data_IF_826649410359
#
_entry.id   IF_826649410359
#
_cell.length_a   1.000
_cell.length_b   1.000
_cell.length_c   1.000
_cell.angle_alpha   90.00
_cell.angle_beta   90.00
_cell.angle_gamma   90.00
#
_symmetry.space_group_name_H-M   'P 1'
#
loop_
_entity.id
_entity.type
_entity.pdbx_description
1 polymer ?
#
# COMPACT_ATOMS: atom_id res chain seq x y z
N UNK A 1 -2.72 6.72 19.22
CA UNK A 1 -2.77 8.29 18.93
C UNK A 1 -3.30 8.12 17.52
N UNK A 2 -4.67 8.64 17.27
CA UNK A 2 -5.01 8.66 15.82
C UNK A 2 -4.73 10.31 15.39
N UNK A 3 -4.20 10.23 13.88
CA UNK A 3 -3.94 11.40 13.61
C UNK A 3 -4.61 11.69 12.63
N UNK A 4 -5.54 12.62 12.10
CA UNK A 4 -6.19 13.33 11.09
C UNK A 4 -5.77 13.68 10.36
N UNK A 5 -5.71 13.41 8.72
CA UNK A 5 -5.38 14.08 7.56
C UNK A 5 -5.70 15.60 7.56
N UNK A 6 -4.79 16.51 6.59
CA UNK A 6 -4.96 17.65 6.96
C UNK A 6 -6.29 17.72 5.59
N UNK A 7 -7.63 18.72 6.40
CA UNK A 7 -8.94 18.88 5.63
C UNK A 7 -8.60 19.72 4.26
N UNK A 8 -7.91 20.29 3.84
CA UNK A 8 -7.24 21.04 2.56
C UNK A 8 -6.81 20.03 2.16
N UNK A 9 -7.18 18.50 1.32
CA UNK A 9 -6.55 17.86 0.26
C UNK A 9 -7.11 18.08 -1.27
N UNK A 10 -5.67 19.00 -1.77
CA UNK A 10 -5.75 19.52 -3.19
C UNK A 10 -5.41 18.89 -4.23
N UNK A 11 -5.76 18.68 -5.37
CA UNK A 11 -4.79 17.65 -6.43
C UNK A 11 -3.42 17.37 -6.21
N UNK A 12 -2.95 18.77 -6.03
CA UNK A 12 -0.96 19.14 -6.44
C UNK A 12 -0.85 18.83 -5.04
N UNK A 13 -1.21 18.98 -4.08
CA UNK A 13 -0.83 18.22 -2.54
C UNK A 13 -1.28 16.96 -2.40
N UNK A 14 -1.97 15.93 -2.72
CA UNK A 14 -1.93 14.73 -3.15
C UNK A 14 -1.23 13.70 -4.15
N UNK A 15 -0.58 14.42 -4.74
CA UNK A 15 0.37 13.91 -5.81
C UNK A 15 1.71 14.25 -5.26
N UNK A 16 2.07 15.74 -4.87
CA UNK A 16 3.57 16.12 -4.29
C UNK A 16 3.55 15.33 -3.27
N UNK A 17 2.41 15.38 -2.21
CA UNK A 17 2.64 14.82 -0.78
C UNK A 17 3.46 14.72 0.05
N UNK A 18 4.07 15.51 0.31
CA UNK A 18 5.66 16.16 0.67
C UNK A 18 5.43 16.69 2.07
N UNK A 19 4.37 16.68 2.74
CA UNK A 19 4.00 17.62 4.34
C UNK A 19 4.72 16.59 4.89
N UNK A 20 5.34 16.80 6.21
CA UNK A 20 5.85 16.20 7.19
C UNK A 20 5.56 14.76 7.60
N UNK A 21 6.02 13.99 8.26
CA UNK A 21 5.41 12.97 8.42
C UNK A 21 3.68 12.76 9.69
N UNK A 22 3.81 14.05 10.37
CA UNK A 22 3.31 14.27 11.69
C UNK A 22 1.67 14.65 10.55
N UNK A 23 1.72 14.91 9.93
CA UNK A 23 0.71 15.20 9.10
C UNK A 23 -0.11 14.26 8.04
N UNK A 24 0.37 13.08 7.66
CA UNK A 24 0.06 11.91 7.15
C UNK A 24 -1.08 11.09 7.43
N UNK A 25 -1.33 11.49 8.83
CA UNK A 25 -2.24 10.76 9.65
C UNK A 25 -2.63 9.45 9.84
N UNK A 26 -1.59 8.83 9.38
CA UNK A 26 -1.05 7.37 9.84
C UNK A 26 0.31 7.01 10.72
N UNK A 27 0.51 6.21 11.38
CA UNK A 27 1.82 6.18 12.31
C UNK A 27 2.25 4.38 12.59
N UNK A 28 3.08 4.06 12.09
CA UNK A 28 3.71 2.76 12.52
C UNK A 28 4.35 2.50 13.57
N UNK A 29 3.87 1.72 14.44
CA UNK A 29 3.80 1.76 15.99
C UNK A 29 4.07 0.03 16.31
N UNK A 30 4.93 -0.48 17.59
CA UNK A 30 5.64 -1.78 17.87
C UNK A 30 6.72 -1.33 16.94
N UNK A 31 8.02 -1.58 17.79
CA UNK A 31 9.55 -1.63 17.02
C UNK A 31 10.04 -2.63 17.44
N UNK A 32 9.23 -3.62 18.55
CA UNK A 32 9.82 -4.34 19.10
C UNK A 32 10.49 -5.88 17.81
N UNK A 33 10.28 -5.94 17.10
CA UNK A 33 10.63 -6.49 15.67
C UNK A 33 11.40 -5.47 14.43
N UNK A 34 11.81 -4.69 14.63
CA UNK A 34 12.65 -3.67 13.79
C UNK A 34 14.07 -4.31 13.71
N UNK A 35 14.34 -4.45 12.59
CA UNK A 35 15.60 -4.73 11.95
C UNK A 35 16.75 -3.87 11.62
N UNK A 36 17.74 -3.22 12.22
CA UNK A 36 18.15 -2.12 11.66
C UNK A 36 19.28 -3.48 10.27
N UNK A 37 18.99 -3.08 9.36
CA UNK A 37 19.42 -3.61 7.85
C UNK A 37 20.74 -2.92 7.43
N UNK A 38 21.36 -2.42 8.95
CA UNK A 38 22.99 -1.95 8.38
C UNK A 38 23.81 -3.06 9.10
N UNK A 39 23.39 -4.24 10.04
CA UNK A 39 23.76 -5.47 10.26
C UNK A 39 23.23 -6.90 9.56
N UNK A 40 22.53 -6.55 9.15
CA UNK A 40 22.22 -7.80 7.95
C UNK A 40 21.72 -7.66 6.57
N UNK A 41 21.71 -8.81 5.59
CA UNK A 41 22.23 -9.19 4.61
C UNK A 41 20.52 -8.80 3.63
N UNK A 42 20.02 -8.49 2.89
CA UNK A 42 19.75 -7.62 1.58
C UNK A 42 18.04 -8.46 1.60
N UNK A 43 18.13 -9.36 2.23
CA UNK A 43 16.72 -10.97 2.49
C UNK A 43 16.03 -9.63 3.00
N UNK A 44 16.08 -9.18 4.45
CA UNK A 44 15.38 -8.30 5.14
C UNK A 44 14.52 -7.35 4.78
N UNK A 45 14.72 -6.96 3.43
CA UNK A 45 13.64 -5.69 2.84
C UNK A 45 13.09 -6.47 2.36
N UNK A 46 12.82 -7.73 1.87
CA UNK A 46 11.52 -8.71 1.49
C UNK A 46 10.54 -8.97 2.69
N UNK A 47 11.13 -8.85 4.04
CA UNK A 47 9.91 -9.01 5.00
C UNK A 47 8.57 -7.71 5.46
N UNK A 48 9.33 -6.87 5.06
CA UNK A 48 8.50 -5.39 4.67
C UNK A 48 7.64 -5.69 3.72
N UNK A 49 8.17 -6.17 2.40
CA UNK A 49 7.26 -5.91 1.23
C UNK A 49 6.22 -6.74 1.60
N UNK A 50 6.41 -8.07 2.07
CA UNK A 50 5.20 -9.27 2.66
C UNK A 50 4.69 -8.49 3.33
N UNK A 51 4.93 -8.01 4.64
CA UNK A 51 3.95 -7.23 5.41
C UNK A 51 3.40 -6.41 4.92
N UNK A 52 3.38 -5.23 4.08
CA UNK A 52 3.08 -4.53 3.29
C UNK A 52 1.70 -5.06 2.40
N UNK A 53 1.43 -6.16 1.84
CA UNK A 53 0.73 -7.27 1.33
C UNK A 53 -0.21 -7.31 1.97
N UNK A 54 -0.29 -7.94 2.94
CA UNK A 54 -0.90 -8.46 3.95
C UNK A 54 -1.90 -7.13 5.03
N UNK A 55 -1.30 -6.44 5.04
CA UNK A 55 -1.68 -5.34 5.64
C UNK A 55 -3.01 -4.83 4.30
N UNK A 56 -2.47 -4.26 2.95
CA UNK A 56 -3.67 -3.95 1.84
C UNK A 56 -4.69 -5.00 1.83
N UNK A 57 -4.25 -6.57 1.92
CA UNK A 57 -5.04 -7.79 1.42
C UNK A 57 -5.94 -7.43 2.82
N UNK A 58 -5.51 -7.59 4.07
CA UNK A 58 -7.03 -7.42 4.90
C UNK A 58 -7.83 -6.16 5.11
N UNK A 59 -7.29 -5.01 4.10
CA UNK A 59 -8.14 -3.71 4.27
C UNK A 59 -9.48 -4.21 2.84
N UNK A 60 -8.34 -4.71 2.19
CA UNK A 60 -9.48 -5.14 0.62
C UNK A 60 -10.78 -6.03 0.92
N UNK A 61 -10.06 -7.12 1.86
CA UNK A 61 -10.81 -8.54 1.90
C UNK A 61 -11.43 -8.79 3.65
N UNK A 62 -11.14 -8.08 4.46
CA UNK A 62 -11.14 -8.12 5.67
C UNK A 62 -10.99 -9.45 6.35
N UNK A 63 -9.69 -10.24 5.76
CA UNK A 63 -9.69 -11.43 6.08
C UNK A 63 -8.03 -11.35 5.89
N UNK A 64 -7.19 -12.86 6.81
CA UNK A 64 -5.75 -12.58 6.10
C UNK A 64 -5.56 -12.95 5.20
N UNK A 65 -4.19 -12.57 4.67
CA UNK A 65 -3.77 -12.93 3.15
C UNK A 65 -3.25 -14.53 3.46
N UNK A 66 -3.85 -15.77 2.15
CA UNK A 66 -3.12 -16.54 1.81
C UNK A 66 -2.56 -16.64 0.34
N UNK A 67 -1.41 -16.93 0.37
CA UNK A 67 -0.68 -16.88 -1.21
C UNK A 67 -1.07 -18.02 -1.68
N UNK A 68 -0.60 -18.28 -2.60
CA UNK A 68 -0.74 -19.18 -3.91
C UNK A 68 0.15 -19.30 -4.95
N UNK A 69 1.47 -20.65 -5.67
CA UNK A 69 2.45 -20.49 -5.94
C UNK A 69 1.87 -21.05 -6.94
N UNK A 70 2.53 -20.40 -8.59
CA UNK A 70 1.79 -20.85 -9.86
C UNK A 70 3.05 -20.77 -10.80
N UNK A 71 2.68 -21.83 -11.59
CA UNK A 71 4.11 -22.01 -12.50
C UNK A 71 4.04 -20.80 -13.63
N UNK A 72 5.19 -19.65 -13.89
CA UNK A 72 5.63 -18.99 -14.92
C UNK A 72 5.72 -19.21 -16.09
N UNK A 73 4.91 -18.54 -17.22
CA UNK A 73 4.90 -18.57 -18.61
C UNK A 73 6.95 -18.79 -18.71
N UNK A 74 7.38 -18.03 -18.17
CA UNK A 74 8.94 -17.79 -18.15
C UNK A 74 9.84 -18.76 -17.93
N UNK A 75 9.45 -19.80 -17.16
CA UNK A 75 9.95 -20.66 -16.39
C UNK A 75 9.93 -19.81 -14.78
N UNK A 76 9.86 -21.18 -13.94
CA UNK A 76 9.88 -20.73 -12.59
C UNK A 76 8.71 -20.17 -11.99
N UNK A 77 8.43 -19.44 -11.40
CA UNK A 77 7.25 -19.75 -9.93
C UNK A 77 6.75 -18.37 -9.70
N UNK A 78 5.79 -17.86 -9.79
CA UNK A 78 4.92 -15.97 -8.88
C UNK A 78 4.09 -16.50 -8.15
N UNK A 79 4.05 -15.84 -6.84
CA UNK A 79 3.32 -15.53 -5.75
C UNK A 79 2.22 -14.71 -6.01
N UNK A 80 0.75 -15.04 -5.83
CA UNK A 80 0.09 -13.94 -5.52
C UNK A 80 -0.81 -14.62 -4.56
N UNK A 81 -1.59 -13.44 -4.36
CA UNK A 81 -2.99 -13.99 -2.97
C UNK A 81 -4.14 -14.88 -3.73
N UNK A 82 -4.41 -16.05 -2.93
CA UNK A 82 -5.46 -16.98 -3.54
C UNK A 82 -6.82 -16.36 -3.73
N UNK A 83 -7.04 -15.00 -2.47
CA UNK A 83 -8.28 -14.52 -2.69
C UNK A 83 -8.31 -13.78 -4.31
N UNK A 84 -9.62 -13.99 -5.14
CA UNK A 84 -9.76 -12.85 -6.21
C UNK A 84 -10.08 -11.56 -5.82
N UNK A 85 -9.57 -10.10 -6.33
CA UNK A 85 -10.03 -9.50 -6.26
C UNK A 85 -11.17 -9.19 -7.03
N UNK A 86 -12.39 -8.32 -6.21
CA UNK A 86 -13.93 -7.95 -6.96
C UNK A 86 -13.80 -7.51 -8.01
N UNK A 87 -14.19 -7.73 -9.08
CA UNK A 87 -14.79 -7.16 -10.40
C UNK A 87 -15.03 -5.30 -10.48
N UNK A 88 -15.18 -4.87 -9.11
CA UNK A 88 -15.47 -3.43 -9.33
C UNK A 88 -14.65 -2.85 -8.26
N UNK A 89 -13.23 -3.37 -8.15
CA UNK A 89 -12.11 -2.73 -7.94
C UNK A 89 -11.60 -2.60 -8.62
N UNK A 90 -10.15 -1.37 -8.54
CA UNK A 90 -8.67 -1.40 -9.92
C UNK A 90 -8.14 -2.53 -9.73
N UNK A 91 -8.40 -3.45 -10.42
CA UNK A 91 -7.86 -5.08 -10.41
C UNK A 91 -6.63 -4.83 -10.98
N UNK A 92 -6.54 -4.58 -11.91
CA UNK A 92 -5.39 -4.28 -12.18
C UNK A 92 -3.92 -3.51 -11.63
N UNK A 93 -4.49 -2.59 -10.88
CA UNK A 93 -3.54 -1.42 -9.83
C UNK A 93 -3.51 -2.41 -8.74
N UNK A 94 -4.25 -3.42 -8.46
CA UNK A 94 -3.95 -4.14 -7.36
C UNK A 94 -3.01 -5.35 -7.42
N UNK A 95 -3.22 -6.33 -8.62
CA UNK A 95 -2.66 -6.90 -9.26
C UNK A 95 -1.09 -6.44 -9.63
N UNK A 96 -0.91 -5.75 -9.74
CA UNK A 96 0.43 -4.53 -10.23
C UNK A 96 1.48 -4.98 -8.94
N UNK A 97 0.54 -4.53 -8.05
CA UNK A 97 1.16 -4.50 -6.54
C UNK A 97 1.54 -5.70 -5.98
N UNK A 98 0.29 -6.18 -5.80
CA UNK A 98 0.97 -7.70 -5.36
C UNK A 98 1.47 -8.63 -6.06
N UNK A 99 1.79 -8.23 -7.22
CA UNK A 99 2.95 -9.35 -8.03
C UNK A 99 4.56 -8.43 -8.06
N UNK A 100 4.63 -7.67 -8.03
CA UNK A 100 5.31 -6.68 -7.63
C UNK A 100 6.30 -6.88 -6.17
N UNK A 101 5.24 -7.16 -5.23
CA UNK A 101 5.73 -6.86 -4.16
C UNK A 101 6.31 -8.07 -3.63
N UNK A 102 5.77 -9.08 -4.02
CA UNK A 102 5.80 -10.71 -3.72
C UNK A 102 6.40 -11.52 -4.60
N UNK A 103 7.09 -10.94 -5.51
CA UNK A 103 7.93 -11.20 -5.96
C UNK A 103 9.14 -10.52 -6.39
N UNK A 104 9.52 -9.55 -5.54
CA UNK A 104 10.71 -8.85 -5.99
C UNK A 104 12.07 -9.49 -5.62
N UNK A 105 13.03 -9.34 -6.68
CA UNK A 105 14.52 -9.63 -6.48
C UNK A 105 15.06 -8.99 -5.74
N UNK A 106 16.14 -9.95 -4.95
CA UNK A 106 17.06 -9.03 -3.79
C UNK A 106 17.99 -7.97 -4.73
N UNK A 107 18.38 -7.94 -5.79
CA UNK A 107 19.27 -7.15 -6.59
C UNK A 107 17.98 -6.16 -7.21
N UNK A 108 16.77 -6.41 -6.88
CA UNK A 108 16.03 -5.25 -7.28
C UNK A 108 16.53 -3.96 -6.15
N UNK A 109 15.81 -2.62 -6.88
CA UNK A 109 16.13 -1.32 -6.23
C UNK A 109 14.66 -1.22 -6.01
N UNK A 110 14.69 -1.50 -4.44
CA UNK A 110 13.12 -1.15 -3.83
C UNK A 110 12.77 0.11 -3.66
N UNK A 111 13.50 0.96 -3.64
CA UNK A 111 13.00 2.28 -3.41
C UNK A 111 12.39 3.29 -4.81
N UNK A 112 13.04 2.67 -5.87
CA UNK A 112 12.38 2.82 -7.19
C UNK A 112 11.00 1.91 -7.29
N UNK A 113 11.40 0.89 -6.95
CA UNK A 113 9.90 -0.06 -7.32
C UNK A 113 9.08 0.77 -6.21
N UNK A 114 9.22 0.96 -5.02
CA UNK A 114 8.29 1.30 -4.10
C UNK A 114 7.74 2.93 -4.17
N UNK A 115 8.64 3.67 -5.13
CA UNK A 115 7.87 4.80 -5.80
C UNK A 115 7.30 4.69 -7.05
N UNK A 116 7.73 3.86 -8.07
CA UNK A 116 6.88 3.81 -9.01
C UNK A 116 5.42 3.05 -8.92
N UNK A 117 4.96 2.04 -7.39
CA UNK A 117 3.88 1.73 -7.63
C UNK A 117 3.51 3.16 -6.63
N UNK A 118 3.86 4.14 -5.95
CA UNK A 118 2.85 4.70 -5.14
C UNK A 118 2.76 5.84 -6.24
N UNK A 119 3.51 5.51 -7.18
CA UNK A 119 3.08 7.05 -8.26
C UNK A 119 1.81 6.36 -9.28
N UNK A 120 2.07 4.75 -9.75
CA UNK A 120 0.52 4.31 -10.44
C UNK A 120 -0.82 4.69 -9.65
N UNK A 121 -0.76 4.80 -8.16
CA UNK A 121 -2.04 4.83 -7.55
C UNK A 121 -2.15 6.32 -6.96
N UNK A 122 -1.18 6.98 -7.23
CA UNK A 122 -1.45 8.57 -7.26
C UNK A 122 -2.00 8.89 -8.77
N UNK A 123 -1.65 8.68 -9.90
CA UNK A 123 -1.61 8.59 -11.21
C UNK A 123 -3.58 8.64 -11.22
N UNK A 124 -3.74 7.33 -10.86
CA UNK A 124 -5.35 6.74 -11.00
C UNK A 124 -5.97 7.54 -10.08
N UNK A 125 -5.73 8.04 -8.62
CA UNK A 125 -6.62 8.86 -8.00
C UNK A 125 -6.81 10.53 -8.52
N UNK A 126 -5.75 10.79 -9.52
CA UNK A 126 -5.54 11.86 -9.85
C UNK A 126 -6.31 12.02 -10.84
N UNK A 127 -6.74 10.85 -11.77
CA UNK A 127 -7.00 10.84 -13.37
C UNK A 127 -8.35 11.24 -12.83
N UNK A 128 -9.21 11.26 -11.81
CA UNK A 128 -10.71 11.44 -12.18
C UNK A 128 -10.70 12.26 -10.68
N UNK A 129 -11.22 13.93 -10.82
CA UNK A 129 -11.21 14.54 -10.12
C UNK A 129 -12.50 13.99 -8.76
N UNK A 130 -13.86 13.27 -9.12
CA UNK A 130 -14.30 12.78 -8.65
C UNK A 130 -14.15 11.88 -7.70
N UNK A 131 -12.64 11.15 -7.61
CA UNK A 131 -12.04 10.19 -6.47
C UNK A 131 -11.44 11.23 -5.54
N UNK A 132 -11.10 11.98 -6.14
CA UNK A 132 -10.35 13.02 -4.67
C UNK A 132 -11.70 13.48 -4.00
N UNK A 133 -12.67 14.02 -4.51
CA UNK A 133 -14.03 14.51 -4.22
C UNK A 133 -14.22 13.61 -3.20
N UNK A 134 -14.76 12.05 -3.43
CA UNK A 134 -14.99 10.93 -2.66
C UNK A 134 -13.98 10.65 -1.46
N UNK A 135 -12.86 10.61 -1.36
CA UNK A 135 -11.76 10.50 -0.80
C UNK A 135 -12.13 11.15 0.62
N UNK A 136 -12.18 12.79 0.33
CA UNK A 136 -12.27 13.77 1.19
C UNK A 136 -13.51 13.43 1.92
N UNK A 137 -14.92 13.28 1.51
CA UNK A 137 -16.24 12.55 2.67
C UNK A 137 -15.64 11.32 2.84
N UNK A 138 -15.10 10.13 2.66
CA UNK A 138 -14.77 9.17 3.38
C UNK A 138 -13.89 9.69 4.61
N UNK A 139 -12.61 10.17 4.56
CA UNK A 139 -12.42 10.76 5.29
C UNK A 139 -12.86 11.21 6.52
N UNK A 140 -13.77 11.77 6.10
CA UNK A 140 -14.54 13.08 6.53
C UNK A 140 -15.76 11.82 8.16
N UNK A 141 -16.06 11.15 6.92
CA UNK A 141 -17.04 10.23 8.00
C UNK A 141 -16.07 9.51 8.55
N UNK A 142 -14.91 8.45 8.60
CA UNK A 142 -14.06 7.96 9.23
C UNK A 142 -13.64 8.78 10.66
N UNK A 143 -13.62 9.75 10.30
CA UNK A 143 -13.10 10.88 11.49
C UNK A 143 -14.47 11.31 12.48
N UNK A 144 -15.29 11.43 11.85
CA UNK A 144 -16.56 11.22 12.83
C UNK A 144 -17.16 9.87 13.59
N UNK A 145 -16.97 9.03 12.56
CA UNK A 145 -17.32 7.59 13.39
C UNK A 145 -15.85 7.14 14.68
N UNK A 146 -14.91 7.88 14.61
CA UNK A 146 -14.13 7.59 15.40
C UNK A 146 -13.98 8.81 16.60
N UNK A 147 -14.22 9.94 16.56
CA UNK A 147 -15.24 10.96 17.68
C UNK A 147 -16.60 10.10 18.10
N UNK A 148 -17.30 9.59 17.95
CA UNK A 148 -18.92 9.40 18.50
C UNK A 148 -18.36 8.18 19.27
N UNK A 149 -17.11 7.79 19.30
CA UNK A 149 -17.15 6.35 19.86
C UNK A 149 -16.19 6.83 21.34
#
# INVERSE_FOLDING_TARGET
MIRYASNSLSRIHFYECSGPWKEQGLCRVDWGRGIDLRLFPEDAKLVDTYGLCVIVHMILHKSCMEIEKRPSPDGGYVYQPKTHLKRYMQVELWKNLFMKLLNTSPTEDHQSLLRNLRHSFQDYMCSNPQLIKKLKQLLVKQKNSLCSA
#
